data_IF_618118923223
#
_entry.id   IF_618118923223
#
_cell.length_a   1.000
_cell.length_b   1.000
_cell.length_c   1.000
_cell.angle_alpha   90.00
_cell.angle_beta   90.00
_cell.angle_gamma   90.00
#
_symmetry.space_group_name_H-M   'P 1'
#
loop_
_entity.id
_entity.type
_entity.pdbx_description
1 polymer ?
#
# COMPACT_ATOMS: atom_id res chain seq x y z
N UNK A 1 18.04 17.26 -18.29
CA UNK A 1 18.41 16.92 -17.03
C UNK A 1 17.59 17.82 -16.14
N UNK A 2 16.78 17.66 -15.84
CA UNK A 2 15.89 18.74 -14.52
C UNK A 2 15.93 18.35 -13.36
N UNK A 3 15.55 19.17 -11.84
CA UNK A 3 16.33 18.63 -10.64
C UNK A 3 15.64 17.64 -10.34
N UNK A 4 16.31 16.57 -9.75
CA UNK A 4 16.78 15.45 -9.23
C UNK A 4 16.45 15.97 -7.51
N UNK A 5 15.46 15.80 -6.79
CA UNK A 5 15.58 16.02 -5.36
C UNK A 5 16.17 14.08 -4.55
N UNK A 6 16.89 14.26 -3.81
CA UNK A 6 17.20 12.75 -3.15
C UNK A 6 16.56 13.28 -1.99
N UNK A 7 15.32 12.13 -1.35
CA UNK A 7 14.98 12.03 -0.20
C UNK A 7 15.03 10.80 0.60
N UNK A 8 16.31 11.32 1.38
CA UNK A 8 16.56 9.59 2.20
C UNK A 8 15.34 9.48 3.53
N UNK A 9 14.35 8.84 3.54
CA UNK A 9 13.78 8.01 4.94
C UNK A 9 14.36 7.38 5.60
N UNK A 10 14.96 8.22 6.92
CA UNK A 10 15.58 6.67 7.73
C UNK A 10 14.99 6.69 9.22
N UNK A 11 14.82 5.32 9.17
CA UNK A 11 13.82 5.37 10.84
C UNK A 11 15.21 3.87 10.97
N UNK A 12 15.61 3.74 12.19
CA UNK A 12 16.82 2.80 12.74
C UNK A 12 16.14 1.13 12.12
N UNK A 13 16.82 0.57 11.51
CA UNK A 13 17.46 -0.88 10.98
C UNK A 13 16.97 -0.98 9.47
N UNK A 14 16.50 -0.34 8.45
CA UNK A 14 16.08 -0.37 7.60
C UNK A 14 15.76 0.53 6.46
N UNK A 15 16.59 1.54 5.81
CA UNK A 15 15.86 2.71 5.15
C UNK A 15 15.86 2.39 3.31
N UNK A 16 14.44 2.79 3.18
CA UNK A 16 14.63 3.23 1.83
C UNK A 16 15.10 4.94 1.49
N UNK A 17 15.59 4.48 -0.01
CA UNK A 17 16.04 5.56 -0.38
C UNK A 17 14.89 6.20 -1.49
N UNK A 18 14.88 6.87 -1.44
CA UNK A 18 13.92 7.80 -3.05
C UNK A 18 14.16 8.80 -3.81
N UNK A 19 14.34 8.35 -5.12
CA UNK A 19 15.01 9.28 -5.96
C UNK A 19 13.78 9.87 -6.65
N UNK A 20 13.08 11.14 -6.69
CA UNK A 20 12.00 11.46 -7.56
C UNK A 20 11.83 12.07 -8.92
N UNK A 21 11.51 11.34 -10.01
CA UNK A 21 11.45 11.94 -10.72
C UNK A 21 10.65 12.51 -11.72
N UNK A 22 9.97 13.79 -11.58
CA UNK A 22 8.70 14.29 -11.90
C UNK A 22 8.81 14.16 -13.38
N UNK A 23 7.95 14.66 -13.86
CA UNK A 23 7.67 13.97 -15.63
C UNK A 23 6.82 15.81 -15.35
N UNK A 24 7.25 16.37 -16.43
CA UNK A 24 5.80 17.76 -16.67
C UNK A 24 4.25 17.38 -15.93
N UNK A 25 3.43 18.31 -15.39
CA UNK A 25 2.16 18.10 -15.46
C UNK A 25 1.39 17.56 -13.98
N UNK A 26 2.41 16.84 -13.43
CA UNK A 26 1.97 15.85 -12.31
C UNK A 26 1.62 17.12 -10.81
N UNK A 27 2.24 17.77 -10.70
CA UNK A 27 2.35 18.79 -9.40
C UNK A 27 1.26 20.05 -9.77
N UNK A 28 0.53 19.85 -11.06
CA UNK A 28 -0.69 20.96 -11.11
C UNK A 28 -2.19 20.31 -11.18
N UNK A 29 -1.65 19.11 -10.81
CA UNK A 29 -3.61 18.34 -10.05
C UNK A 29 -3.06 18.56 -8.75
N UNK A 30 -3.77 20.08 -8.15
CA UNK A 30 -3.61 20.89 -6.90
C UNK A 30 -4.48 19.80 -5.84
N UNK A 31 -3.76 19.07 -4.99
CA UNK A 31 -3.77 19.41 -3.04
C UNK A 31 -4.90 19.91 -2.94
N UNK A 32 -6.48 19.39 -3.58
CA UNK A 32 -7.72 19.70 -3.32
C UNK A 32 -8.63 18.82 -3.18
N UNK A 33 -8.42 17.24 -3.26
CA UNK A 33 -9.15 16.47 -2.61
C UNK A 33 -8.50 16.08 -0.89
N UNK A 34 -7.66 16.30 -0.73
CA UNK A 34 -6.94 15.83 1.03
C UNK A 34 -8.01 16.71 1.79
N UNK A 35 -8.98 17.74 1.36
CA UNK A 35 -9.79 18.38 2.58
C UNK A 35 -10.90 18.34 2.34
N UNK A 36 -11.41 17.09 1.66
CA UNK A 36 -13.24 16.82 1.56
C UNK A 36 -12.86 16.00 2.61
N UNK A 37 -13.18 16.89 3.71
CA UNK A 37 -13.90 16.02 5.48
C UNK A 37 -15.35 15.56 4.18
N UNK A 38 -15.55 14.57 4.29
CA UNK A 38 -16.79 14.39 3.50
C UNK A 38 -18.09 14.59 4.54
N UNK A 39 -19.03 15.56 3.97
CA UNK A 39 -20.24 15.46 4.46
C UNK A 39 -21.75 15.28 3.40
N UNK A 40 -21.25 14.15 2.39
CA UNK A 40 -21.87 13.84 1.29
C UNK A 40 -21.48 12.80 0.29
N UNK A 41 -21.76 12.11 0.15
CA UNK A 41 -21.38 10.10 -0.64
C UNK A 41 -20.46 11.27 -1.82
N UNK A 42 -19.08 10.00 -1.71
CA UNK A 42 -18.24 10.65 -2.69
C UNK A 42 -18.29 10.52 -4.08
N UNK A 43 -19.53 9.95 -4.83
CA UNK A 43 -19.64 9.90 -5.79
C UNK A 43 -20.48 11.45 -6.39
N UNK A 44 -20.88 11.93 -5.42
CA UNK A 44 -21.54 13.24 -5.73
C UNK A 44 -20.10 14.12 -5.92
N UNK A 45 -19.89 14.12 -5.44
CA UNK A 45 -18.52 15.32 -4.99
C UNK A 45 -17.08 15.45 -6.78
N UNK A 46 -17.12 13.75 -6.50
CA UNK A 46 -16.44 13.76 -7.50
C UNK A 46 -17.21 12.70 -8.34
N UNK A 47 -17.77 12.61 -9.67
CA UNK A 47 -18.31 12.17 -10.64
C UNK A 47 -17.33 10.95 -11.80
N UNK A 48 -17.72 9.90 -11.68
CA UNK A 48 -16.74 9.18 -12.35
C UNK A 48 -16.23 9.42 -13.45
N UNK A 49 -17.45 10.33 -14.42
CA UNK A 49 -17.13 10.91 -15.36
C UNK A 49 -15.61 12.51 -15.45
N UNK A 50 -16.19 12.73 -14.13
CA UNK A 50 -15.29 13.78 -13.62
C UNK A 50 -13.71 14.57 -14.43
N UNK A 51 -13.53 15.28 -14.99
CA UNK A 51 -12.07 15.64 -15.46
C UNK A 51 -11.29 15.61 -14.41
N UNK A 52 -11.50 15.27 -13.34
CA UNK A 52 -10.27 14.95 -11.94
C UNK A 52 -9.78 13.59 -12.35
N UNK A 53 -10.50 13.07 -12.87
CA UNK A 53 -10.02 11.58 -12.98
C UNK A 53 -9.28 11.20 -14.44
N UNK A 54 -9.16 12.37 -15.29
CA UNK A 54 -8.29 12.41 -16.27
C UNK A 54 -6.60 12.20 -15.98
N UNK A 55 -6.07 11.65 -16.44
CA UNK A 55 -4.40 11.02 -15.71
C UNK A 55 -3.85 12.44 -16.73
N UNK A 56 -3.35 13.83 -16.36
CA UNK A 56 -2.75 14.31 -17.01
C UNK A 56 -1.46 14.45 -16.77
N UNK A 57 -0.70 13.87 -15.91
CA UNK A 57 0.75 13.90 -15.43
C UNK A 57 1.07 12.24 -14.66
N UNK A 58 2.23 11.81 -15.07
CA UNK A 58 2.59 10.98 -14.33
C UNK A 58 3.99 11.21 -13.52
N UNK A 59 4.13 10.99 -11.63
CA UNK A 59 5.21 10.82 -11.38
C UNK A 59 5.79 9.35 -11.19
N UNK A 60 7.35 9.39 -10.85
CA UNK A 60 7.97 8.46 -11.63
C UNK A 60 8.70 8.43 -9.82
N UNK A 61 8.98 7.25 -8.99
CA UNK A 61 9.78 7.23 -7.97
C UNK A 61 10.64 6.04 -8.06
N UNK A 62 11.79 6.25 -8.40
CA UNK A 62 12.62 5.12 -7.83
C UNK A 62 13.42 4.96 -6.64
N UNK A 63 12.48 3.81 -6.08
CA UNK A 63 13.01 3.35 -4.81
C UNK A 63 13.33 2.69 -4.26
N UNK A 64 14.71 2.14 -3.84
CA UNK A 64 15.51 1.49 -3.13
C UNK A 64 15.06 0.96 -1.62
N UNK A 65 14.97 -0.57 -2.16
CA UNK A 65 14.61 -0.73 -0.67
C UNK A 65 15.69 -1.77 -0.28
N UNK A 66 16.30 -1.52 1.36
CA UNK A 66 17.46 -2.12 1.48
C UNK A 66 16.96 -3.58 2.54
N UNK A 67 17.83 -4.19 2.32
CA UNK A 67 16.86 -5.91 3.21
C UNK A 67 18.41 -6.79 3.20
N UNK A 68 17.93 -7.88 4.42
CA UNK A 68 19.06 -8.43 5.39
C UNK A 68 18.64 -9.88 3.90
N UNK A 69 19.59 -10.42 2.98
CA UNK A 69 19.60 -11.66 2.48
C UNK A 69 19.64 -12.32 2.33
N UNK A 70 18.35 -13.15 2.65
CA UNK A 70 18.24 -14.96 2.22
C UNK A 70 16.85 -14.65 1.13
N UNK A 71 17.16 -15.17 0.03
CA UNK A 71 16.07 -15.81 -0.66
C UNK A 71 14.77 -16.87 0.08
N UNK A 72 13.31 -16.25 0.40
CA UNK A 72 12.42 -16.85 0.66
C UNK A 72 11.31 -16.65 0.39
N UNK A 73 10.38 -18.09 0.30
CA UNK A 73 9.42 -18.16 -0.86
C UNK A 73 8.27 -17.26 0.40
N UNK A 74 7.50 -16.54 -0.60
CA UNK A 74 6.61 -15.49 -0.20
C UNK A 74 5.32 -16.42 -0.02
N UNK A 75 4.97 -15.81 0.81
CA UNK A 75 3.92 -16.35 1.72
C UNK A 75 2.37 -15.98 0.97
N UNK A 76 2.34 -16.30 -0.28
CA UNK A 76 1.08 -15.88 -1.01
C UNK A 76 -0.16 -16.63 -0.66
N UNK A 77 -1.44 -15.63 -0.37
CA UNK A 77 -2.51 -15.77 -0.21
C UNK A 77 -3.75 -16.00 -1.30
N UNK A 78 -4.73 -15.98 -1.71
CA UNK A 78 -5.38 -16.57 -3.10
C UNK A 78 -6.67 -15.86 -2.73
N UNK A 79 -7.29 -14.56 -3.28
CA UNK A 79 -8.62 -14.46 -3.10
C UNK A 79 -9.83 -14.93 -4.64
N UNK A 80 -10.94 -15.25 -4.12
CA UNK A 80 -11.49 -15.13 -5.85
C UNK A 80 -13.06 -15.10 -5.10
N UNK A 81 -13.96 -13.85 -5.26
CA UNK A 81 -15.13 -13.56 -5.16
C UNK A 81 -16.05 -14.13 -5.84
N UNK A 82 -17.16 -14.27 -4.94
CA UNK A 82 -18.66 -14.72 -4.74
C UNK A 82 -19.53 -14.03 -6.16
N UNK A 83 -18.53 -13.24 -6.93
CA UNK A 83 -19.51 -12.34 -7.96
C UNK A 83 -19.03 -12.96 -8.89
N UNK A 84 -18.61 -14.42 -9.05
CA UNK A 84 -18.37 -15.33 -9.93
C UNK A 84 -19.33 -16.17 -10.31
N UNK A 85 -19.77 -17.18 -11.25
CA UNK A 85 -20.58 -18.11 -11.14
C UNK A 85 -20.09 -19.39 -10.59
N UNK A 86 -18.55 -19.35 -10.74
CA UNK A 86 -18.04 -20.58 -10.67
C UNK A 86 -17.01 -20.09 -9.32
N UNK A 87 -16.59 -20.61 -8.20
CA UNK A 87 -16.50 -20.10 -6.64
C UNK A 87 -14.84 -20.92 -6.70
N UNK A 88 -14.15 -21.41 -7.53
CA UNK A 88 -13.09 -22.04 -7.32
C UNK A 88 -12.19 -21.53 -8.25
N UNK A 89 -11.33 -21.77 -7.37
CA UNK A 89 -10.25 -20.97 -7.45
C UNK A 89 -9.30 -21.49 -8.66
N UNK A 90 -9.78 -22.80 -9.35
CA UNK A 90 -8.80 -23.25 -9.99
C UNK A 90 -9.62 -24.11 -11.44
N UNK A 91 -8.91 -23.32 -12.70
CA UNK A 91 -9.31 -23.27 -13.98
C UNK A 91 -9.04 -24.74 -14.95
N UNK A 92 -10.17 -25.39 -15.41
CA UNK A 92 -10.37 -26.17 -16.63
C UNK A 92 -9.26 -26.46 -17.76
N UNK A 93 -8.94 -24.97 -18.01
CA UNK A 93 -7.80 -24.83 -19.59
C UNK A 93 -7.11 -23.70 -18.64
N UNK A 94 -5.82 -23.50 -19.38
CA UNK A 94 -4.71 -23.11 -18.83
C UNK A 94 -3.98 -22.84 -20.29
N UNK A 95 -4.19 -21.02 -19.83
CA UNK A 95 -3.23 -20.23 -20.51
C UNK A 95 -1.75 -19.83 -19.53
N UNK A 96 -0.66 -20.71 -20.61
CA UNK A 96 0.15 -20.91 -19.95
C UNK A 96 1.39 -19.82 -19.79
N UNK A 97 0.86 -18.36 -20.63
CA UNK A 97 1.73 -17.33 -20.69
C UNK A 97 0.47 -16.15 -20.25
N UNK A 98 -0.17 -16.43 -19.11
CA UNK A 98 -1.33 -15.05 -18.75
C UNK A 98 -0.42 -14.73 -17.62
N UNK A 99 0.33 -13.46 -18.11
CA UNK A 99 0.90 -12.45 -17.31
C UNK A 99 0.70 -11.83 -16.30
N UNK A 100 -0.78 -11.62 -16.53
CA UNK A 100 -2.01 -10.87 -15.47
C UNK A 100 -1.49 -11.61 -14.05
N UNK A 101 -1.58 -13.12 -13.47
CA UNK A 101 -1.38 -13.30 -12.03
C UNK A 101 -0.38 -12.82 -11.49
N UNK A 102 0.86 -13.12 -12.34
CA UNK A 102 2.02 -12.31 -11.90
C UNK A 102 2.74 -10.69 -12.24
N UNK A 103 1.42 -9.85 -12.10
CA UNK A 103 2.12 -8.92 -12.80
C UNK A 103 2.72 -7.90 -11.85
N UNK A 104 2.55 -8.17 -10.33
CA UNK A 104 3.63 -7.83 -9.11
C UNK A 104 4.77 -8.66 -8.97
N UNK A 105 4.33 -9.80 -9.64
CA UNK A 105 6.37 -10.76 -9.55
C UNK A 105 7.04 -9.82 -9.26
N UNK A 106 7.78 -9.09 -10.29
CA UNK A 106 9.17 -8.37 -10.29
C UNK A 106 9.45 -7.65 -8.69
N UNK A 107 8.43 -6.94 -8.62
CA UNK A 107 8.26 -6.17 -6.79
C UNK A 107 9.21 -7.51 -5.91
N UNK A 108 8.57 -8.53 -5.76
CA UNK A 108 8.52 -10.01 -5.19
C UNK A 108 10.05 -10.52 -5.24
N UNK A 109 10.13 -10.52 -6.61
CA UNK A 109 11.51 -10.97 -7.09
C UNK A 109 12.81 -10.43 -6.36
N UNK A 110 12.55 -9.05 -6.74
CA UNK A 110 13.83 -8.21 -6.51
C UNK A 110 13.81 -7.43 -5.10
N UNK A 111 13.03 -7.90 -4.68
CA UNK A 111 12.86 -8.00 -3.40
C UNK A 111 13.43 -9.59 -2.02
N UNK A 112 13.85 -10.35 -2.70
CA UNK A 112 14.27 -11.45 -2.67
C UNK A 112 13.02 -12.38 -2.00
N UNK A 113 11.62 -12.31 -2.32
CA UNK A 113 10.95 -12.97 -2.31
C UNK A 113 10.53 -13.99 -3.59
N UNK A 114 10.23 -15.22 -3.12
CA UNK A 114 9.87 -16.18 -4.07
C UNK A 114 8.67 -16.13 -4.35
N UNK A 115 7.78 -15.50 -5.30
CA UNK A 115 6.13 -15.95 -6.13
C UNK A 115 6.02 -17.27 -6.43
N UNK A 116 5.30 -17.99 -5.57
CA UNK A 116 4.68 -18.98 -6.58
C UNK A 116 3.47 -19.10 -6.14
N UNK A 117 3.05 -18.51 -7.66
CA UNK A 117 1.63 -19.01 -7.86
C UNK A 117 1.49 -19.93 -9.38
N UNK A 118 0.62 -20.74 -9.12
CA UNK A 118 0.42 -22.16 -9.52
C UNK A 118 -0.83 -21.93 -10.70
N UNK A 119 -0.63 -21.99 -11.79
CA UNK A 119 -0.67 -21.85 -13.29
C UNK A 119 -1.79 -22.21 -13.61
N UNK A 120 -2.54 -23.17 -12.84
CA UNK A 120 -3.96 -23.72 -12.56
C UNK A 120 -5.34 -22.75 -12.07
N UNK A 121 -4.26 -21.73 -11.13
CA UNK A 121 -5.02 -20.99 -10.32
C UNK A 121 -5.42 -19.65 -10.61
N UNK A 122 -7.18 -19.07 -10.74
CA UNK A 122 -7.76 -17.61 -11.50
C UNK A 122 -7.84 -17.01 -10.40
N UNK A 123 -6.87 -16.35 -9.10
CA UNK A 123 -7.62 -15.02 -7.86
C UNK A 123 -8.10 -14.04 -8.70
N UNK A 124 -8.56 -13.48 -7.71
CA UNK A 124 -8.97 -12.18 -8.33
C UNK A 124 -8.06 -11.50 -7.61
N UNK A 125 -7.63 -11.27 -6.44
CA UNK A 125 -7.12 -10.91 -6.03
C UNK A 125 -5.65 -11.93 -5.23
N UNK A 126 -4.21 -11.25 -5.29
CA UNK A 126 -3.15 -11.73 -4.67
C UNK A 126 -2.84 -10.99 -3.29
N UNK A 127 -2.28 -12.13 -2.29
CA UNK A 127 -2.18 -11.13 -1.25
C UNK A 127 -0.95 -12.02 -0.60
N UNK A 128 -0.26 -11.17 0.10
CA UNK A 128 0.97 -11.34 0.53
C UNK A 128 0.83 -11.04 2.23
N UNK A 129 1.75 -12.47 2.92
CA UNK A 129 1.56 -11.89 4.69
C UNK A 129 2.99 -12.05 4.70
N UNK A 130 3.73 -12.08 4.54
CA UNK A 130 5.26 -12.25 4.38
C UNK A 130 5.80 -12.84 3.19
N UNK A 131 7.26 -12.75 3.38
CA UNK A 131 8.34 -12.52 4.45
C UNK A 131 7.99 -11.04 5.04
N UNK A 132 8.12 -10.48 5.62
CA UNK A 132 8.02 -8.95 6.37
C UNK A 132 9.38 -8.20 5.85
N UNK A 133 9.34 -7.40 5.21
CA UNK A 133 10.53 -6.53 4.64
C UNK A 133 10.40 -4.91 5.78
N UNK A 134 11.18 -4.17 6.55
CA UNK A 134 10.83 -3.16 7.52
C UNK A 134 10.44 -1.96 6.36
N UNK A 135 11.03 -2.18 5.06
CA UNK A 135 10.59 -1.00 4.22
C UNK A 135 9.12 -1.30 3.43
N UNK A 136 8.78 -2.20 3.43
CA UNK A 136 7.57 -2.39 2.76
C UNK A 136 6.31 -1.11 3.27
N UNK A 137 6.56 -1.01 4.26
CA UNK A 137 5.46 -0.13 5.07
C UNK A 137 5.94 1.29 4.53
N UNK A 138 7.31 1.87 4.19
CA UNK A 138 7.76 3.11 3.99
C UNK A 138 7.69 3.08 3.09
N UNK A 139 7.42 2.14 1.73
CA UNK A 139 6.99 2.07 0.42
C UNK A 139 5.91 2.81 0.15
N UNK A 140 4.54 2.24 1.04
CA UNK A 140 3.68 2.37 0.95
C UNK A 140 3.06 3.70 1.58
N UNK A 141 3.60 3.97 2.59
CA UNK A 141 4.01 5.23 3.00
C UNK A 141 4.56 6.60 2.13
N UNK A 142 5.28 6.03 1.17
CA UNK A 142 5.80 6.67 -0.15
C UNK A 142 4.94 7.25 -0.78
N UNK A 143 4.68 5.87 -1.38
CA UNK A 143 3.44 6.17 -2.46
C UNK A 143 2.25 7.20 -2.16
N UNK A 144 1.87 6.83 -0.64
CA UNK A 144 0.90 7.41 -0.49
C UNK A 144 1.09 9.25 -0.17
N UNK A 145 2.38 9.38 0.53
CA UNK A 145 2.72 10.76 0.20
C UNK A 145 3.03 11.46 -0.69
N UNK A 146 3.25 10.90 -1.91
CA UNK A 146 3.67 11.46 -3.24
C UNK A 146 2.34 11.17 -4.23
N UNK A 147 1.53 10.29 -3.74
CA UNK A 147 -0.20 10.66 -4.67
C UNK A 147 -0.40 12.20 -4.41
N UNK A 148 -1.37 12.39 -6.29
CA UNK A 148 -2.20 13.66 -6.28
C UNK A 148 -3.24 14.19 -5.78
N UNK A 149 -3.89 13.07 -5.20
CA UNK A 149 -5.38 13.00 -4.32
C UNK A 149 -5.53 11.36 -3.89
N UNK A 150 -6.39 12.04 -2.46
CA UNK A 150 -6.43 11.15 -1.47
C UNK A 150 -7.91 11.26 -0.98
N UNK A 151 -8.51 9.98 -0.86
CA UNK A 151 -9.56 9.84 -0.40
C UNK A 151 -9.24 9.04 1.41
N UNK A 152 -9.20 9.39 2.34
CA UNK A 152 -8.41 8.69 3.45
C UNK A 152 -10.69 8.87 4.11
N UNK A 153 -10.37 7.24 4.66
CA UNK A 153 -11.46 7.02 5.58
C UNK A 153 -11.26 6.53 6.39
N UNK A 154 -10.27 7.31 6.99
CA UNK A 154 -9.49 7.41 8.61
C UNK A 154 -8.73 8.14 8.67
N UNK A 155 -8.70 9.08 10.61
CA UNK A 155 -7.86 10.00 10.45
C UNK A 155 -6.16 9.50 10.42
N UNK A 156 -5.18 10.32 9.64
CA UNK A 156 -4.04 10.35 10.24
C UNK A 156 -3.45 9.91 11.53
N UNK A 157 -2.50 8.92 11.67
CA UNK A 157 -1.34 8.67 12.58
C UNK A 157 -1.12 10.09 13.26
N UNK A 158 -1.68 10.18 14.56
CA UNK A 158 -1.03 11.67 15.29
C UNK A 158 0.16 11.62 14.57
N UNK A 159 0.69 13.00 14.73
CA UNK A 159 2.13 12.95 14.05
C UNK A 159 2.96 12.72 15.18
N UNK A 160 4.13 11.97 14.63
CA UNK A 160 5.08 11.82 15.77
C UNK A 160 5.52 13.16 16.35
N UNK A 161 5.76 13.70 17.67
CA UNK A 161 5.62 14.57 17.99
C UNK A 161 7.29 15.00 17.82
N UNK A 162 7.78 15.71 16.99
CA UNK A 162 9.36 15.76 16.62
C UNK A 162 10.03 16.38 17.90
N UNK A 163 10.36 14.93 18.81
CA UNK A 163 11.31 15.26 19.92
C UNK A 163 12.23 16.64 19.32
N UNK A 164 11.79 17.83 20.12
CA UNK A 164 12.53 19.21 19.74
C UNK A 164 13.30 19.28 20.65
N UNK A 165 14.50 19.64 19.72
CA UNK A 165 15.87 18.77 19.91
C UNK A 165 16.30 19.74 21.32
N UNK A 166 16.22 18.65 22.58
CA UNK A 166 16.56 19.09 23.85
C UNK A 166 17.77 20.11 24.10
N UNK A 167 17.60 21.40 24.26
CA UNK A 167 18.85 22.41 24.13
C UNK A 167 19.93 21.34 25.55
N UNK A 168 21.28 21.34 24.30
CA UNK A 168 22.42 20.39 24.93
C UNK A 168 22.70 21.51 26.03
N UNK A 169 22.69 21.36 27.15
CA UNK A 169 23.39 21.91 28.08
C UNK A 169 24.61 21.71 28.06
N UNK A 170 25.34 22.77 27.82
CA UNK A 170 26.76 22.97 27.43
C UNK A 170 27.49 23.34 29.41
N UNK A 171 27.33 22.01 29.58
CA UNK A 171 28.27 21.96 30.73
C UNK A 171 29.15 21.19 30.99
N UNK A 172 30.24 22.11 30.32
CA UNK A 172 31.58 22.16 31.05
C UNK A 172 32.50 21.31 30.85
N UNK A 173 33.77 20.96 30.12
CA UNK A 173 34.97 20.58 30.18
C UNK A 173 35.66 20.52 31.98
N UNK A 174 35.60 19.57 32.10
CA UNK A 174 36.43 18.97 33.36
C UNK A 174 36.07 17.81 33.98
N UNK A 175 36.82 16.98 33.78
CA UNK A 175 37.10 16.06 35.22
C UNK A 175 37.66 14.04 34.44
N UNK A 176 38.57 14.27 33.36
CA UNK A 176 38.63 12.50 33.07
C UNK A 176 39.84 12.39 33.82
N UNK A 177 39.72 12.46 35.47
CA UNK A 177 40.85 12.22 35.89
C UNK A 177 40.45 11.68 37.72
N UNK A 178 39.15 11.31 37.28
CA UNK A 178 38.50 10.58 38.84
C UNK A 178 37.35 9.67 38.16
N UNK A 179 37.27 8.71 37.70
CA UNK A 179 36.88 7.35 37.64
C UNK A 179 37.39 6.02 37.19
N UNK A 180 38.79 6.13 37.99
CA UNK A 180 39.53 4.98 37.70
C UNK A 180 40.31 4.36 39.28
N UNK A 181 38.76 4.46 39.97
CA UNK A 181 39.49 4.16 41.44
C UNK A 181 38.31 2.91 42.24
N UNK A 182 37.64 2.64 41.14
CA UNK A 182 36.34 1.14 41.92
C UNK A 182 36.30 -0.05 40.43
N UNK A 183 37.29 -0.58 40.03
CA UNK A 183 37.13 -1.56 39.21
C UNK A 183 37.97 -2.56 40.37
N UNK A 184 37.14 -3.08 40.73
CA UNK A 184 37.32 -4.81 42.04
C UNK A 184 37.64 -6.08 41.18
N UNK A 185 38.87 -6.19 40.79
CA UNK A 185 38.70 -7.45 39.87
C UNK A 185 38.42 -8.75 40.53
N UNK A 186 37.36 -9.52 40.94
CA UNK A 186 37.36 -10.95 41.41
C UNK A 186 38.72 -11.79 40.89
N UNK A 187 39.14 -12.57 42.24
CA UNK A 187 40.36 -13.56 41.78
C UNK A 187 39.97 -14.69 41.32
N UNK A 188 40.00 -15.31 40.33
CA UNK A 188 39.54 -16.34 39.81
C UNK A 188 40.20 -17.60 39.88
N UNK A 189 40.18 -18.54 41.24
CA UNK A 189 40.86 -19.22 41.65
C UNK A 189 39.56 -20.04 42.98
N UNK A 190 39.02 -21.27 41.95
CA UNK A 190 38.26 -22.52 42.49
C UNK A 190 36.73 -22.66 41.38
N UNK A 191 37.71 -23.39 40.55
CA UNK A 191 37.11 -24.42 40.05
C UNK A 191 35.98 -25.50 40.92
N UNK A 192 34.81 -25.53 39.73
CA UNK A 192 33.91 -26.81 40.00
C UNK A 192 32.37 -26.75 40.97
N UNK A 193 32.13 -25.99 40.25
CA UNK A 193 30.52 -26.57 41.55
C UNK A 193 29.83 -26.81 40.04
N UNK A 194 29.21 -27.44 39.84
CA UNK A 194 28.26 -27.56 38.58
C UNK A 194 27.26 -27.58 39.38
N UNK A 195 26.51 -26.55 39.91
CA UNK A 195 24.94 -25.77 39.93
C UNK A 195 24.46 -26.30 38.64
N UNK A 196 23.18 -26.83 38.41
CA UNK A 196 22.16 -26.72 37.10
C UNK A 196 21.27 -25.92 37.84
N UNK A 197 21.42 -24.77 37.77
CA UNK A 197 20.34 -24.03 37.50
C UNK A 197 19.00 -24.21 36.51
N UNK A 198 18.10 -24.46 36.76
CA UNK A 198 16.80 -24.40 35.48
C UNK A 198 17.09 -23.54 34.34
N UNK A 199 17.12 -23.97 33.21
CA UNK A 199 17.28 -23.02 31.92
C UNK A 199 15.68 -22.13 32.23
N UNK A 200 16.32 -20.64 32.40
CA UNK A 200 14.63 -20.01 32.34
C UNK A 200 13.51 -20.72 31.29
N UNK A 201 12.78 -20.94 31.26
CA UNK A 201 11.28 -21.57 30.41
C UNK A 201 11.36 -20.37 29.35
N UNK A 202 11.86 -20.66 27.98
CA UNK A 202 12.12 -19.61 26.60
C UNK A 202 10.74 -18.83 27.12
N UNK A 203 10.14 -18.43 27.36
CA UNK A 203 9.05 -16.99 27.39
C UNK A 203 9.33 -16.56 25.78
N UNK A 204 8.74 -17.19 24.93
CA UNK A 204 8.60 -16.55 23.64
C UNK A 204 8.53 -15.08 23.46
N UNK A 205 9.62 -14.97 23.07
CA UNK A 205 9.81 -13.18 23.03
C UNK A 205 8.50 -12.30 22.36
N UNK A 206 8.35 -11.67 23.25
CA UNK A 206 6.42 -10.69 23.15
C UNK A 206 6.48 -10.09 21.51
N UNK A 207 6.30 -10.55 20.75
CA UNK A 207 6.14 -10.37 19.67
C UNK A 207 5.46 -9.08 19.76
N UNK A 208 6.48 -7.67 19.37
CA UNK A 208 6.08 -6.08 19.61
C UNK A 208 5.11 -5.83 18.53
N UNK A 209 4.26 -5.22 19.73
CA UNK A 209 2.67 -4.55 19.47
C UNK A 209 2.76 -4.21 17.93
N UNK A 210 2.20 -4.56 16.68
CA UNK A 210 1.86 -4.15 15.49
C UNK A 210 1.58 -2.72 15.65
N UNK A 211 2.59 -1.92 14.74
CA UNK A 211 2.50 -0.59 14.51
C UNK A 211 1.01 -0.12 14.94
N UNK A 212 0.19 0.94 15.42
CA UNK A 212 -0.73 1.50 15.23
C UNK A 212 -0.39 3.02 15.13
N UNK A 213 -1.52 3.55 14.53
CA UNK A 213 -2.79 2.88 13.29
C UNK A 213 -2.53 1.84 12.45
N UNK A 214 -2.98 1.08 12.23
CA UNK A 214 -3.04 -0.38 11.15
C UNK A 214 -4.30 0.32 10.06
N UNK A 215 -3.18 0.65 8.87
CA UNK A 215 -4.02 1.12 7.53
C UNK A 215 -3.79 0.50 6.21
N UNK A 216 -4.07 0.59 5.25
CA UNK A 216 -3.95 0.06 3.93
C UNK A 216 -4.09 1.49 2.93
N UNK A 217 -3.17 1.60 1.92
CA UNK A 217 -3.31 2.13 1.07
C UNK A 217 -3.63 1.65 -0.41
N UNK A 218 -4.76 1.71 -0.96
CA UNK A 218 -4.81 1.45 -2.31
C UNK A 218 -4.52 1.91 -3.02
N UNK A 219 -4.04 1.99 -4.30
CA UNK A 219 -3.58 2.83 -5.75
C UNK A 219 -3.57 1.98 -7.07
N UNK A 220 -3.99 2.57 -7.66
CA UNK A 220 -3.01 1.85 -9.24
C UNK A 220 -1.80 2.45 -9.71
N UNK A 221 -0.63 1.46 -9.89
CA UNK A 221 0.64 1.92 -9.52
C UNK A 221 1.17 0.78 -10.75
N UNK A 222 2.50 1.53 -11.59
CA UNK A 222 3.00 1.10 -12.70
C UNK A 222 3.95 0.45 -12.04
N UNK A 223 4.67 -0.79 -12.66
CA UNK A 223 6.04 -0.76 -11.87
C UNK A 223 6.85 -1.02 -13.19
N UNK A 224 8.67 -0.07 -13.00
CA UNK A 224 9.43 -0.31 -14.22
C UNK A 224 11.07 -1.10 -13.87
N UNK A 225 11.51 -1.39 -14.14
CA UNK A 225 12.65 -1.95 -13.56
C UNK A 225 14.10 -0.70 -13.78
N UNK A 226 14.63 -0.52 -13.14
CA UNK A 226 15.64 0.64 -12.85
C UNK A 226 16.39 0.84 -14.06
N UNK A 227 17.11 -0.43 -15.28
CA UNK A 227 17.35 0.04 -15.90
C UNK A 227 16.73 -0.54 -16.97
N UNK A 228 17.20 -1.70 -18.38
CA UNK A 228 16.40 -2.17 -19.01
C UNK A 228 15.75 -3.25 -18.97
N UNK A 229 16.73 -4.19 -17.76
CA UNK A 229 16.10 -5.53 -17.54
C UNK A 229 15.41 -5.49 -15.99
N UNK A 230 14.42 -6.30 -15.73
CA UNK A 230 13.98 -6.59 -14.67
C UNK A 230 14.82 -7.64 -13.77
N UNK A 231 16.09 -8.05 -14.02
CA UNK A 231 17.54 -8.83 -13.44
C UNK A 231 17.98 -7.21 -12.12
N UNK A 232 17.97 -6.01 -13.06
CA UNK A 232 18.93 -5.38 -13.22
C UNK A 232 17.93 -4.46 -11.43
N UNK A 233 17.10 -4.63 -11.45
CA UNK A 233 16.45 -4.30 -9.75
C UNK A 233 16.62 -5.09 -8.73
N UNK A 234 17.00 -6.38 -9.00
CA UNK A 234 17.69 -7.57 -7.82
C UNK A 234 18.92 -7.05 -7.68
N UNK A 235 19.43 -6.82 -6.26
CA UNK A 235 20.82 -5.91 -6.13
C UNK A 235 21.26 -6.93 -4.88
N UNK A 236 22.06 -7.12 -4.62
CA UNK A 236 23.10 -7.78 -3.40
C UNK A 236 22.30 -6.91 -2.19
N UNK A 237 21.10 -7.28 -1.34
CA UNK A 237 20.64 -6.92 -0.29
C UNK A 237 19.68 -5.48 -0.52
N UNK A 238 19.78 -5.12 -1.92
CA UNK A 238 18.91 -4.19 -2.00
C UNK A 238 17.69 -4.47 -3.08
N UNK A 239 16.61 -3.88 -3.58
CA UNK A 239 15.44 -3.83 -4.55
C UNK A 239 15.68 -2.63 -4.96
N UNK A 240 15.92 -2.25 -6.29
CA UNK A 240 15.54 -1.13 -6.69
C UNK A 240 14.58 -0.96 -8.12
N UNK A 241 13.63 -0.08 -7.62
CA UNK A 241 12.22 -0.37 -8.70
C UNK A 241 11.92 1.44 -9.12
N UNK A 242 11.09 1.20 -10.25
CA UNK A 242 10.52 2.96 -10.45
C UNK A 242 9.35 2.15 -10.12
N UNK A 243 8.67 3.42 -9.40
CA UNK A 243 6.96 3.00 -8.85
C UNK A 243 6.83 4.39 -10.01
N UNK A 244 5.56 3.93 -10.49
CA UNK A 244 4.65 4.80 -11.32
C UNK A 244 3.24 5.17 -11.13
N UNK A 245 2.88 6.72 -10.42
CA UNK A 245 2.23 7.23 -9.89
C UNK A 245 1.08 7.65 -10.81
N UNK A 246 0.03 7.77 -11.45
CA UNK A 246 -1.21 8.61 -12.39
C UNK A 246 -1.66 10.01 -10.86
N UNK A 247 -1.93 10.94 -11.95
CA UNK A 247 -2.25 12.04 -10.85
C UNK A 247 -3.95 12.04 -10.90
N UNK A 248 -4.38 11.53 -12.50
CA UNK A 248 -5.85 11.06 -12.64
C UNK A 248 -6.19 10.36 -11.30
N UNK A 249 -5.35 9.36 -10.76
CA UNK A 249 -5.77 7.93 -10.05
C UNK A 249 -5.69 8.73 -8.18
N UNK A 250 -7.28 8.40 -7.66
CA UNK A 250 -6.68 8.90 -6.09
C UNK A 250 -6.10 7.85 -5.71
N UNK A 251 -5.32 7.89 -4.68
CA UNK A 251 -5.34 6.48 -3.26
C UNK A 251 -6.06 6.97 -2.11
N UNK A 252 -6.71 5.47 -1.85
CA UNK A 252 -7.63 5.37 -0.97
C UNK A 252 -7.12 4.75 0.06
N UNK A 253 -7.31 4.98 1.29
CA UNK A 253 -6.84 4.58 2.51
C UNK A 253 -8.21 3.82 3.51
N UNK A 254 -7.84 2.83 4.23
CA UNK A 254 -8.90 2.39 5.26
C UNK A 254 -8.39 1.47 6.51
N UNK A 255 -8.86 1.72 7.58
CA UNK A 255 -8.36 1.34 8.15
C UNK A 255 -8.12 -0.40 8.56
N UNK A 256 -7.73 -1.16 8.90
CA UNK A 256 -7.57 -2.55 8.49
C UNK A 256 -7.44 -3.63 10.22
N UNK A 257 -7.69 -4.82 9.74
CA UNK A 257 -7.93 -5.59 10.91
C UNK A 257 -6.34 -5.83 11.42
N UNK A 258 -6.41 -6.47 12.70
CA UNK A 258 -5.31 -7.16 12.71
C UNK A 258 -5.36 -8.41 11.89
N UNK A 259 -3.97 -8.80 11.10
CA UNK A 259 -4.33 -10.45 10.05
C UNK A 259 -4.26 -9.36 8.64
N UNK A 260 -4.98 -8.33 8.81
CA UNK A 260 -4.85 -7.76 7.04
C UNK A 260 -3.37 -8.10 6.50
N UNK A 261 -3.29 -8.53 4.92
CA UNK A 261 -2.42 -8.86 4.64
C UNK A 261 -1.11 -7.65 4.47
N UNK A 262 0.06 -7.47 4.47
CA UNK A 262 1.03 -6.72 3.78
C UNK A 262 0.70 -6.28 2.42
N UNK A 263 0.81 -7.10 1.97
CA UNK A 263 0.63 -6.53 0.27
C UNK A 263 -0.25 -7.15 -0.74
N UNK A 264 -1.60 -6.31 -1.12
CA UNK A 264 -1.89 -7.16 -1.88
C UNK A 264 -2.30 -7.03 -3.54
N UNK A 265 -2.76 -7.34 -4.22
CA UNK A 265 -3.03 -6.48 -5.39
C UNK A 265 -3.82 -7.32 -6.35
N UNK A 266 -5.04 -6.44 -7.46
CA UNK A 266 -5.61 -7.07 -8.18
C UNK A 266 -4.78 -7.94 -8.97
N UNK A 267 -5.32 -9.07 -9.66
CA UNK A 267 -5.11 -10.19 -10.47
C UNK A 267 -5.12 -9.72 -12.19
N UNK A 268 -5.96 -8.12 -12.43
CA UNK A 268 -6.04 -7.63 -13.67
C UNK A 268 -4.83 -6.75 -13.76
N UNK A 269 -4.51 -7.10 -14.54
CA UNK A 269 -3.59 -5.70 -15.61
C UNK A 269 -4.12 -4.30 -15.76
N UNK A 270 -3.45 -3.32 -15.97
CA UNK A 270 -4.45 -1.88 -16.41
C UNK A 270 -4.68 -2.49 -17.60
N UNK A 271 -3.59 -3.26 -18.71
CA UNK A 271 -3.92 -3.40 -20.32
C UNK A 271 -5.27 -3.67 -20.29
N UNK A 272 -6.06 -4.81 -19.15
CA UNK A 272 -6.92 -5.47 -19.19
C UNK A 272 -8.28 -4.36 -18.51
N UNK A 273 -7.84 -3.56 -17.66
CA UNK A 273 -8.67 -2.67 -17.20
C UNK A 273 -8.77 -1.86 -18.12
N UNK A 274 -7.95 -1.16 -19.41
CA UNK A 274 -8.29 -0.46 -19.97
C UNK A 274 -9.43 -0.44 -21.57
N UNK A 275 -9.89 -1.97 -21.22
CA UNK A 275 -10.70 -2.62 -22.05
C UNK A 275 -11.89 -2.39 -21.54
N UNK A 276 -12.30 -2.18 -20.25
CA UNK A 276 -13.69 -2.25 -19.78
C UNK A 276 -14.58 -0.65 -20.03
N UNK A 277 -15.48 -0.81 -20.07
CA UNK A 277 -16.25 0.09 -20.66
C UNK A 277 -17.01 1.06 -19.56
N UNK A 278 -17.08 2.00 -19.25
CA UNK A 278 -17.44 2.83 -17.82
C UNK A 278 -19.05 3.23 -17.99
N UNK A 279 -19.90 3.23 -16.92
CA UNK A 279 -21.05 3.40 -17.15
C UNK A 279 -21.36 4.80 -18.01
N UNK A 280 -22.51 4.87 -18.43
CA UNK A 280 -22.42 6.65 -19.54
C UNK A 280 -23.35 7.31 -18.53
N UNK A 281 -23.72 7.10 -17.22
CA UNK A 281 -24.09 8.40 -16.29
C UNK A 281 -23.99 7.57 -15.17
N UNK A 282 -23.56 8.41 -14.51
CA UNK A 282 -23.76 8.06 -12.39
C UNK A 282 -25.65 7.17 -12.59
N UNK A 283 -25.87 5.89 -11.09
CA UNK A 283 -26.14 5.29 -11.58
C UNK A 283 -26.69 4.14 -12.35
N UNK A 284 -26.54 4.17 -13.76
CA UNK A 284 -26.44 3.26 -14.75
C UNK A 284 -25.15 2.13 -14.49
N UNK A 285 -25.90 0.83 -14.73
CA UNK A 285 -24.85 -0.46 -15.23
C UNK A 285 -23.62 0.18 -15.99
N UNK A 286 -22.74 -0.31 -16.28
CA UNK A 286 -21.75 0.25 -17.62
C UNK A 286 -22.37 -1.46 -18.59
N UNK A 287 -22.41 -1.47 -19.90
CA UNK A 287 -22.92 -1.87 -20.88
C UNK A 287 -22.63 -3.41 -20.57
N UNK A 288 -21.22 -3.78 -20.45
CA UNK A 288 -21.29 -5.23 -20.02
C UNK A 288 -21.29 -5.62 -18.83
N UNK A 289 -21.41 -4.52 -17.83
CA UNK A 289 -21.40 -5.42 -16.38
C UNK A 289 -20.36 -5.29 -15.81
N UNK A 290 -19.14 -5.56 -16.27
CA UNK A 290 -17.82 -5.61 -15.74
C UNK A 290 -17.08 -4.41 -15.22
N UNK A 291 -17.33 -3.22 -15.09
CA UNK A 291 -16.79 -1.98 -13.81
C UNK A 291 -17.61 -2.72 -12.61
N UNK A 292 -18.63 -2.74 -13.03
CA UNK A 292 -19.63 -3.05 -11.35
C UNK A 292 -18.90 -4.30 -10.40
N UNK A 293 -18.72 -5.29 -11.79
CA UNK A 293 -18.02 -6.54 -11.26
C UNK A 293 -16.59 -6.52 -10.69
N UNK A 294 -15.78 -5.69 -11.27
CA UNK A 294 -14.44 -5.52 -10.40
C UNK A 294 -14.64 -4.90 -9.25
N UNK A 295 -15.36 -3.98 -9.14
CA UNK A 295 -15.72 -3.08 -7.57
C UNK A 295 -16.56 -3.84 -6.85
N UNK A 296 -17.55 -4.64 -7.34
CA UNK A 296 -17.73 -5.61 -6.06
C UNK A 296 -16.46 -6.41 -6.14
N UNK A 297 -15.91 -6.57 -6.43
CA UNK A 297 -15.04 -7.84 -6.16
C UNK A 297 -14.12 -6.93 -5.28
N UNK A 298 -13.31 -6.22 -5.28
CA UNK A 298 -12.52 -5.39 -5.09
C UNK A 298 -12.70 -4.76 -3.61
N UNK A 299 -14.83 -4.70 -3.31
CA UNK A 299 -15.36 -4.05 -2.57
C UNK A 299 -15.47 -5.52 -1.43
N UNK A 300 -16.13 -6.60 -1.84
CA UNK A 300 -15.51 -8.02 -1.11
C UNK A 300 -14.52 -8.19 -0.57
N UNK A 301 -13.05 -8.43 -1.41
CA UNK A 301 -12.03 -8.16 -0.70
C UNK A 301 -11.45 -7.36 0.46
N UNK A 302 -12.17 -6.30 0.33
CA UNK A 302 -11.77 -5.13 1.27
C UNK A 302 -12.33 -5.54 2.76
N UNK A 303 -14.00 -5.41 2.41
CA UNK A 303 -14.27 -5.83 3.48
C UNK A 303 -14.06 -6.97 4.58
N UNK A 304 -13.76 -7.95 4.07
CA UNK A 304 -12.94 -8.95 4.71
C UNK A 304 -11.53 -8.11 5.62
N UNK A 305 -10.93 -7.10 5.12
CA UNK A 305 -9.70 -6.81 5.58
C UNK A 305 -9.75 -5.17 6.11
N UNK A 306 -10.89 -4.94 6.29
CA UNK A 306 -11.40 -3.44 6.85
C UNK A 306 -12.07 -3.77 8.38
N UNK A 307 -11.21 -2.46 8.93
CA UNK A 307 -11.53 -2.60 10.49
C UNK A 307 -13.20 -1.22 10.47
N UNK A 308 -13.85 -1.85 10.25
CA UNK A 308 -15.45 -0.93 10.18
C UNK A 308 -15.44 -0.04 11.12
N UNK A 309 -15.07 -0.44 12.32
CA UNK A 309 -15.16 0.59 13.72
C UNK A 309 -14.38 2.11 13.85
N UNK A 310 -13.33 1.69 13.12
CA UNK A 310 -12.45 2.77 13.09
C UNK A 310 -12.77 3.61 11.56
N UNK A 311 -13.25 3.12 10.76
CA UNK A 311 -13.94 3.70 9.83
C UNK A 311 -14.53 5.09 9.91
N UNK A 312 -14.28 6.36 9.19
CA UNK A 312 -14.48 7.73 9.67
C UNK A 312 -14.99 8.56 8.28
N UNK A 313 -15.91 8.81 8.42
CA UNK A 313 -16.78 9.88 7.67
C UNK A 313 -16.94 11.13 8.00
N UNK A 314 -16.44 12.08 7.75
CA UNK A 314 -16.22 13.15 7.96
C UNK A 314 -17.51 13.92 9.23
N UNK A 315 -16.89 15.04 10.26
CA UNK A 315 -17.54 15.57 11.40
C UNK A 315 -19.17 16.21 11.33
N UNK A 316 -19.57 16.29 10.23
CA UNK A 316 -20.47 16.18 9.72
C UNK A 316 -21.84 14.79 9.56
N UNK A 317 -21.47 13.79 9.62
CA UNK A 317 -22.31 12.47 9.42
C UNK A 317 -22.13 12.29 10.65
N UNK A 318 -23.31 12.98 11.63
CA UNK A 318 -24.35 12.44 12.54
C UNK A 318 -24.89 11.23 12.19
N UNK A 319 -25.17 10.18 13.70
CA UNK A 319 -25.28 8.96 13.10
C UNK A 319 -26.60 8.71 12.73
N UNK A 320 -27.22 9.30 12.18
CA UNK A 320 -28.60 9.11 11.05
C UNK A 320 -28.13 9.90 10.20
N UNK A 321 -27.71 9.43 9.44
CA UNK A 321 -28.23 9.93 7.81
C UNK A 321 -29.78 10.30 7.35
N UNK A 322 -30.60 11.15 7.13
CA UNK A 322 -31.69 10.67 6.91
C UNK A 322 -32.08 10.95 5.06
N UNK A 323 -32.53 9.68 4.50
CA UNK A 323 -32.63 9.84 2.97
C UNK A 323 -33.77 11.10 2.84
N UNK A 324 -33.91 11.48 1.45
CA UNK A 324 -34.79 12.21 1.43
C UNK A 324 -36.34 12.10 1.73
N UNK A 325 -36.32 10.31 2.28
CA UNK A 325 -37.51 9.82 2.35
C UNK A 325 -38.12 9.39 4.01
N UNK A 326 -37.50 9.20 4.76
CA UNK A 326 -37.10 9.69 5.88
C UNK A 326 -36.47 8.39 6.58
N UNK A 327 -35.73 7.39 5.77
CA UNK A 327 -35.60 6.52 5.67
C UNK A 327 -34.04 6.60 7.01
N UNK A 328 -33.87 6.10 7.82
CA UNK A 328 -32.28 5.80 9.08
C UNK A 328 -31.69 4.70 8.32
N UNK A 329 -30.92 5.51 7.20
CA UNK A 329 -29.63 4.69 7.21
C UNK A 329 -28.82 3.85 8.06
N UNK A 330 -28.32 2.95 8.67
CA UNK A 330 -27.54 2.39 9.37
C UNK A 330 -26.08 2.78 9.25
N UNK A 331 -25.53 3.63 10.49
CA UNK A 331 -24.23 3.86 10.02
C UNK A 331 -22.70 2.98 9.28
N UNK A 332 -22.75 1.75 9.41
CA UNK A 332 -22.53 0.48 9.20
C UNK A 332 -22.65 0.73 7.39
N UNK A 333 -23.75 0.90 7.29
CA UNK A 333 -24.27 0.78 5.47
C UNK A 333 -23.73 1.93 4.32
N UNK A 334 -23.88 2.84 5.30
CA UNK A 334 -22.99 4.43 4.91
C UNK A 334 -21.25 4.10 4.99
N UNK A 335 -21.02 3.38 6.03
CA UNK A 335 -19.15 3.07 5.92
C UNK A 335 -18.83 2.65 4.10
N UNK A 336 -19.76 1.03 4.09
CA UNK A 336 -19.77 0.25 3.11
C UNK A 336 -20.01 0.89 1.87
N UNK A 337 -21.19 1.80 1.98
CA UNK A 337 -21.43 3.12 0.60
C UNK A 337 -20.09 3.45 0.32
N UNK A 338 -19.66 4.49 1.36
CA UNK A 338 -18.42 5.30 1.02
C UNK A 338 -16.86 4.84 0.39
N UNK A 339 -17.13 3.28 1.08
CA UNK A 339 -15.68 2.51 0.38
C UNK A 339 -16.04 2.14 -0.65
N UNK A 340 -16.94 1.33 -1.31
CA UNK A 340 -17.36 0.91 -2.55
C UNK A 340 -17.37 2.04 -3.70
N UNK A 341 -17.99 3.50 -3.27
CA UNK A 341 -17.33 4.68 -3.79
C UNK A 341 -16.33 4.86 -4.16
N UNK A 342 -15.27 5.00 -3.14
CA UNK A 342 -13.89 5.42 -3.26
C UNK A 342 -13.07 4.45 -4.42
N UNK A 343 -13.77 2.81 -4.18
CA UNK A 343 -13.27 1.92 -5.22
C UNK A 343 -13.58 2.32 -6.76
N UNK A 344 -14.93 2.58 -6.56
CA UNK A 344 -15.58 3.00 -7.70
C UNK A 344 -14.40 4.10 -8.50
N UNK A 345 -14.59 4.82 -7.97
CA UNK A 345 -13.88 6.45 -8.85
C UNK A 345 -12.26 5.84 -8.79
N UNK A 346 -11.63 4.84 -7.85
CA UNK A 346 -10.33 4.04 -8.31
C UNK A 346 -10.32 3.68 -9.38
N UNK A 347 -10.97 2.51 -9.75
CA UNK A 347 -11.56 1.62 -11.11
C UNK A 347 -11.83 2.93 -12.20
N UNK A 348 -12.35 3.67 -12.32
CA UNK A 348 -13.08 4.44 -12.77
C UNK A 348 -11.40 5.44 -13.47
N UNK A 349 -10.67 6.05 -12.56
CA UNK A 349 -9.64 6.62 -13.48
C UNK A 349 -8.62 5.81 -13.53
N UNK A 350 -8.03 4.19 -13.18
CA UNK A 350 -7.97 3.39 -13.83
C UNK A 350 -7.91 3.09 -15.25
N UNK A 351 -9.49 3.04 -15.45
CA UNK A 351 -9.56 2.66 -16.79
C UNK A 351 -9.55 4.36 -17.69
N UNK A 352 -9.52 5.20 -17.37
CA UNK A 352 -9.87 6.50 -18.03
C UNK A 352 -8.57 6.81 -18.06
N UNK A 353 -7.00 6.15 -17.49
CA UNK A 353 -5.64 6.34 -18.01
C UNK A 353 -5.55 5.92 -18.86
N UNK A 354 -6.31 5.58 -19.82
CA UNK A 354 -6.13 5.01 -21.01
C UNK A 354 -5.91 6.30 -22.15
N UNK A 355 -6.73 7.20 -22.06
CA UNK A 355 -6.55 8.53 -22.57
C UNK A 355 -5.50 9.29 -22.58
N UNK A 356 -4.42 8.89 -21.45
CA UNK A 356 -3.36 9.85 -21.55
C UNK A 356 -2.13 9.40 -22.16
N UNK A 357 -1.89 10.50 -22.55
CA UNK A 357 -0.84 10.00 -23.50
C UNK A 357 0.89 9.66 -22.60
N UNK A 358 1.34 10.69 -21.53
CA UNK A 358 1.70 10.44 -20.87
C UNK A 358 2.10 8.88 -19.93
N UNK A 359 0.61 8.41 -19.56
CA UNK A 359 0.07 7.59 -18.84
C UNK A 359 1.11 6.06 -19.93
N UNK A 360 0.60 6.35 -21.69
CA UNK A 360 1.16 5.55 -22.38
C UNK A 360 2.10 5.04 -22.67
N UNK A 361 3.13 6.10 -22.49
CA UNK A 361 4.95 6.21 -22.70
C UNK A 361 5.10 5.46 -21.78
N UNK A 362 5.12 6.00 -20.49
CA UNK A 362 5.28 5.69 -18.99
C UNK A 362 4.50 4.65 -18.40
N UNK A 363 3.92 3.70 -18.77
CA UNK A 363 3.31 2.52 -18.00
C UNK A 363 3.94 1.72 -18.87
N UNK A 364 4.26 0.18 -18.12
CA UNK A 364 3.84 -0.86 -18.97
C UNK A 364 2.66 -1.39 -18.44
N UNK A 365 1.56 -1.49 -19.40
CA UNK A 365 0.56 -1.81 -19.11
C UNK A 365 0.11 -3.35 -18.55
N UNK A 366 1.32 -4.25 -19.25
CA UNK A 366 1.25 -5.33 -18.65
C UNK A 366 1.79 -5.58 -16.96
N UNK A 367 2.34 -4.33 -16.89
CA UNK A 367 3.09 -4.09 -15.31
C UNK A 367 2.78 -3.21 -14.26
N UNK A 368 1.65 -2.50 -14.21
CA UNK A 368 0.62 -2.03 -13.80
C UNK A 368 -0.53 -2.34 -13.55
N UNK A 369 -1.33 -2.04 -12.28
CA UNK A 369 -2.82 -2.75 -11.86
C UNK A 369 -3.07 -1.66 -10.69
N UNK A 370 -4.17 -2.29 -9.95
CA UNK A 370 -4.40 -1.87 -8.60
C UNK A 370 -3.57 -2.93 -7.30
N UNK A 371 -3.17 -2.10 -6.78
CA UNK A 371 -1.95 -2.63 -5.48
C UNK A 371 -2.04 -1.99 -3.86
N UNK A 372 -1.97 -2.75 -3.21
CA UNK A 372 -2.37 -2.29 -1.39
C UNK A 372 -0.89 -2.73 -1.10
N UNK A 373 -0.89 -1.90 -0.26
CA UNK A 373 -0.02 -1.80 0.83
C UNK A 373 -0.61 -1.48 2.02
N UNK A 374 -0.36 -2.44 3.57
CA UNK A 374 -0.38 -2.09 4.49
C UNK A 374 0.62 -0.80 5.19
N UNK A 375 0.01 0.38 5.84
CA UNK A 375 0.72 1.01 6.11
C UNK A 375 0.74 1.36 7.57
N UNK A 376 1.37 2.03 8.43
CA UNK A 376 1.36 2.50 9.91
C UNK A 376 0.43 3.33 10.35
#
# INVERSE_FOLDING_TARGET
>A
MGPVSDAVVSTFGSSIMVEIGLKAGFEGATKLANDLVFSKPINKIVPIHSDRLDTTGVKVLLITLQFKSTMEDAALGFYRSSVHDDTSLFATVKDYLAVEKGWFSPYLFASARRPIIPRSMKPDVVFCHGPFLSGDYQIGETLLNESASVIALCPDPPAEAKEDPTPSEEHGTAKLGQRLKDISIPSISNLFSRSRSPSPDAELAAVPPPPIPRRMVILVVGLKPHRKLWTSSARPGESVINYVLLNGCPSVVVPVKTGAPLLAWDGLTLEQLWEVKLPASEGEKSPDGKFEGIVDVLFEYMDLCVEWDRVTLGDDVSDVVLDDQGVVEDGETAKKEALKDALSLLVAAAVKSKNSKEAREELDEDRAGIAMWRIP
#
